data_IF_581850244734
#
_entry.id   IF_581850244734
#
_cell.length_a   1.000
_cell.length_b   1.000
_cell.length_c   1.000
_cell.angle_alpha   90.00
_cell.angle_beta   90.00
_cell.angle_gamma   90.00
#
_symmetry.space_group_name_H-M   'P 1'
#
loop_
_entity.id
_entity.type
_entity.pdbx_description
1 polymer ?
#
# COMPACT_ATOMS: atom_id res chain seq x y z
N UNK A 1 27.98 5.54 2.83
CA UNK A 1 29.54 4.57 2.59
C UNK A 1 29.07 3.93 1.54
N UNK A 2 29.65 3.74 0.34
CA UNK A 2 29.49 2.74 -0.50
C UNK A 2 30.27 1.47 -0.64
N UNK A 3 30.26 0.28 -0.17
CA UNK A 3 31.13 -0.59 -0.28
C UNK A 3 31.81 -1.21 -1.30
N UNK A 4 33.20 -1.38 -1.61
CA UNK A 4 33.98 -2.05 -2.37
C UNK A 4 33.68 -2.79 -3.80
N UNK A 5 32.73 -3.57 -3.35
CA UNK A 5 32.25 -4.91 -3.91
C UNK A 5 30.48 -4.20 -4.20
N UNK A 6 29.50 -3.23 -4.01
CA UNK A 6 28.59 -2.77 -4.74
C UNK A 6 29.03 -2.57 -6.10
N UNK A 7 27.72 -2.92 -6.69
CA UNK A 7 27.76 -2.50 -8.34
C UNK A 7 26.86 -1.22 -8.52
N UNK A 8 27.47 0.24 -8.76
CA UNK A 8 26.87 1.41 -8.63
C UNK A 8 27.02 2.19 -9.74
N UNK A 9 25.73 2.05 -10.73
CA UNK A 9 26.39 2.84 -12.02
C UNK A 9 26.25 4.07 -11.96
N UNK A 10 27.43 5.10 -12.78
CA UNK A 10 27.89 6.21 -12.81
C UNK A 10 26.90 7.31 -12.66
N UNK A 11 25.58 6.96 -13.69
CA UNK A 11 24.49 7.43 -13.90
C UNK A 11 23.73 7.62 -12.40
N UNK A 12 23.43 6.77 -12.07
CA UNK A 12 22.78 6.89 -10.35
C UNK A 12 23.09 8.21 -9.42
N UNK A 13 22.10 8.47 -9.10
CA UNK A 13 21.92 9.82 -7.88
C UNK A 13 21.94 9.31 -6.53
N UNK A 14 23.14 8.90 -5.77
CA UNK A 14 23.33 8.42 -4.50
C UNK A 14 23.48 9.55 -3.42
N UNK A 15 22.71 9.97 -2.95
CA UNK A 15 23.41 10.75 -1.38
C UNK A 15 24.34 10.33 -0.64
N UNK A 16 25.19 11.61 -0.32
CA UNK A 16 26.59 11.03 0.26
C UNK A 16 26.33 10.65 1.65
N UNK A 17 25.37 10.86 2.06
CA UNK A 17 25.08 10.05 3.67
C UNK A 17 24.42 8.38 3.50
N UNK A 18 24.13 8.13 2.68
CA UNK A 18 23.90 6.99 2.33
C UNK A 18 24.93 5.53 2.55
N UNK A 19 24.10 4.89 2.88
CA UNK A 19 24.85 3.41 3.02
C UNK A 19 24.83 1.96 2.00
N UNK A 20 25.75 1.50 1.15
CA UNK A 20 25.40 0.64 0.34
C UNK A 20 26.20 -0.40 0.38
N UNK A 21 25.64 -1.60 0.77
CA UNK A 21 26.14 -2.48 1.61
C UNK A 21 26.51 -3.39 0.40
N UNK A 22 27.48 -4.84 0.65
CA UNK A 22 28.71 -5.64 0.09
C UNK A 22 27.11 -6.14 -1.24
N UNK A 23 28.19 -5.88 -2.55
CA UNK A 23 27.39 -6.68 -3.67
C UNK A 23 25.82 -6.31 -4.06
N UNK A 24 25.74 -5.42 -3.40
CA UNK A 24 24.24 -4.34 -4.03
C UNK A 24 24.49 -3.63 -5.14
N UNK A 25 22.86 -3.41 -6.09
CA UNK A 25 22.71 -3.01 -7.59
C UNK A 25 21.91 -1.99 -7.60
N UNK A 26 22.62 -1.03 -7.98
CA UNK A 26 22.18 0.54 -8.20
C UNK A 26 22.49 1.09 -9.42
N UNK A 27 20.99 0.43 -10.22
CA UNK A 27 21.31 0.91 -11.47
C UNK A 27 21.52 2.15 -12.48
N UNK A 28 21.18 2.76 -13.64
CA UNK A 28 21.37 3.84 -14.08
C UNK A 28 20.35 4.31 -13.83
N UNK A 29 20.16 6.28 -13.56
CA UNK A 29 18.71 6.48 -12.99
C UNK A 29 17.88 6.44 -11.76
N UNK A 30 18.35 5.23 -11.30
CA UNK A 30 17.76 5.20 -9.46
C UNK A 30 18.67 6.20 -8.64
N UNK A 31 17.41 6.29 -7.79
CA UNK A 31 17.59 7.89 -6.81
C UNK A 31 17.78 6.88 -5.23
N UNK A 32 18.68 7.31 -4.73
CA UNK A 32 18.87 6.94 -3.21
C UNK A 32 18.95 8.58 -2.25
N UNK A 33 17.61 8.65 -1.68
CA UNK A 33 17.72 9.52 -0.96
C UNK A 33 18.67 9.59 0.63
N UNK A 34 18.77 10.68 1.30
CA UNK A 34 19.55 10.98 2.33
C UNK A 34 19.46 9.98 3.36
N UNK A 35 20.36 9.23 3.80
CA UNK A 35 20.56 8.40 5.34
C UNK A 35 19.98 7.21 4.82
N UNK A 36 19.47 6.70 3.49
CA UNK A 36 19.30 5.69 2.89
C UNK A 36 20.44 4.72 2.86
N UNK A 37 19.71 3.32 3.69
CA UNK A 37 20.46 1.85 3.93
C UNK A 37 19.97 0.84 3.09
N UNK A 38 21.15 0.48 2.35
CA UNK A 38 20.50 -0.54 0.91
C UNK A 38 21.64 -1.84 1.87
N UNK A 39 21.04 -3.12 2.16
CA UNK A 39 21.55 -4.05 2.48
C UNK A 39 22.41 -5.40 1.67
N UNK A 40 22.95 -6.03 1.57
CA UNK A 40 23.73 -6.69 0.63
C UNK A 40 22.99 -7.36 -0.12
N UNK A 41 23.26 -7.52 -1.47
CA UNK A 41 22.25 -7.74 -2.51
C UNK A 41 21.35 -7.68 -2.75
N UNK A 42 20.85 -6.28 -2.27
CA UNK A 42 19.75 -5.61 -2.45
C UNK A 42 19.63 -4.72 -4.09
N UNK A 43 18.23 -4.80 -4.86
CA UNK A 43 18.69 -4.34 -6.47
C UNK A 43 17.82 -2.89 -6.39
N UNK A 44 18.40 -2.15 -6.62
CA UNK A 44 17.59 -0.59 -7.03
C UNK A 44 17.82 -0.70 -8.90
N UNK A 45 16.60 -0.85 -9.16
CA UNK A 45 16.22 -1.01 -10.61
C UNK A 45 16.23 0.21 -11.24
N UNK A 46 16.33 0.91 -12.66
CA UNK A 46 15.79 1.47 -13.20
C UNK A 46 15.30 2.58 -12.78
N UNK A 47 14.46 3.66 -12.72
CA UNK A 47 13.43 4.17 -12.18
C UNK A 47 13.32 3.83 -10.67
N UNK A 48 13.55 3.71 -10.01
CA UNK A 48 13.54 3.79 -8.18
C UNK A 48 13.72 5.04 -7.67
N UNK A 49 13.03 5.32 -6.79
CA UNK A 49 13.13 6.49 -6.26
C UNK A 49 12.99 6.32 -4.99
N UNK A 50 14.31 5.86 -4.19
CA UNK A 50 13.90 6.03 -2.30
C UNK A 50 14.18 8.08 -1.76
N UNK A 51 13.04 8.18 -1.05
CA UNK A 51 13.26 9.44 -0.38
C UNK A 51 14.12 8.85 1.10
N UNK A 52 14.23 10.00 1.88
CA UNK A 52 15.16 9.83 3.02
C UNK A 52 15.01 8.82 3.95
N UNK A 53 15.94 8.44 4.93
CA UNK A 53 15.89 7.04 5.52
C UNK A 53 15.51 5.88 4.85
N UNK A 54 15.27 5.26 4.09
CA UNK A 54 14.73 4.04 3.50
C UNK A 54 15.49 3.16 3.62
N UNK A 55 15.41 2.01 4.29
CA UNK A 55 16.19 0.98 4.25
C UNK A 55 15.77 -0.36 3.69
N UNK A 56 16.36 -0.45 2.77
CA UNK A 56 16.29 -1.84 1.66
C UNK A 56 17.08 -3.07 2.28
N UNK A 57 16.50 -4.22 2.51
CA UNK A 57 17.19 -5.03 3.30
C UNK A 57 17.65 -5.86 1.94
N UNK A 58 17.98 -7.38 2.50
CA UNK A 58 18.56 -8.50 1.50
C UNK A 58 17.87 -9.11 0.57
N UNK A 59 18.39 -9.16 -0.46
CA UNK A 59 17.93 -9.74 -1.80
C UNK A 59 16.39 -8.99 -1.97
N UNK A 60 16.25 -7.75 -1.49
CA UNK A 60 15.22 -6.87 -2.17
C UNK A 60 15.23 -6.68 -3.29
N UNK A 61 14.51 -6.36 -4.01
CA UNK A 61 14.32 -5.75 -5.55
C UNK A 61 13.09 -4.46 -5.92
N UNK A 62 13.22 -3.09 -5.65
CA UNK A 62 12.70 -2.19 -6.11
C UNK A 62 13.10 -1.77 -7.47
N UNK A 63 11.91 -1.25 -8.30
CA UNK A 63 11.64 -0.74 -9.66
C UNK A 63 11.78 -1.96 -10.80
N UNK A 64 11.65 -3.58 -10.13
CA UNK A 64 11.35 -4.91 -11.26
C UNK A 64 10.33 -4.15 -12.24
N UNK A 65 10.54 -4.93 -13.31
CA UNK A 65 9.50 -4.33 -14.80
C UNK A 65 8.09 -5.05 -14.27
N UNK A 66 7.06 -4.83 -14.55
CA UNK A 66 5.16 -5.21 -14.23
C UNK A 66 5.67 -6.97 -14.96
N UNK A 67 4.85 -7.54 -14.54
CA UNK A 67 4.49 -9.09 -15.08
C UNK A 67 3.72 -8.78 -15.81
N UNK A 68 3.81 -8.01 -16.28
CA UNK A 68 2.20 -8.15 -17.64
C UNK A 68 3.17 -7.93 -19.12
N UNK A 69 2.25 -9.00 -19.68
CA UNK A 69 2.97 -9.93 -21.60
C UNK A 69 3.01 -8.32 -22.56
N UNK A 70 2.37 -7.34 -22.09
CA UNK A 70 2.08 -6.06 -22.72
C UNK A 70 3.05 -5.23 -22.74
N UNK A 71 3.60 -5.35 -21.53
CA UNK A 71 4.93 -4.63 -21.03
C UNK A 71 5.66 -3.86 -21.94
N UNK A 72 5.92 -3.00 -22.62
CA UNK A 72 6.95 -2.22 -23.05
C UNK A 72 8.40 -2.20 -22.02
N UNK A 73 9.36 -2.76 -21.97
CA UNK A 73 10.85 -2.45 -20.85
C UNK A 73 11.38 -1.20 -21.11
N UNK A 74 10.89 -0.58 -22.41
CA UNK A 74 11.48 0.92 -22.80
C UNK A 74 10.73 1.76 -22.00
N UNK A 75 9.43 1.11 -21.54
CA UNK A 75 8.74 2.92 -20.92
C UNK A 75 9.52 3.51 -19.54
N UNK A 76 9.25 4.96 -19.66
CA UNK A 76 9.96 5.97 -18.49
C UNK A 76 8.94 5.61 -17.51
N UNK A 77 8.75 4.75 -16.31
CA UNK A 77 7.97 4.37 -15.48
C UNK A 77 8.83 4.36 -14.50
N UNK A 78 8.31 4.70 -12.70
CA UNK A 78 9.29 4.83 -11.64
C UNK A 78 8.06 3.90 -11.06
N UNK A 79 8.87 3.33 -9.89
CA UNK A 79 8.43 2.93 -8.09
C UNK A 79 9.19 4.27 -7.53
N UNK A 80 8.35 4.94 -6.52
CA UNK A 80 8.62 6.22 -5.45
C UNK A 80 8.45 5.46 -4.15
N UNK A 81 9.72 5.94 -3.39
CA UNK A 81 9.13 5.17 -1.87
C UNK A 81 9.21 6.63 -0.51
N UNK A 82 8.31 6.84 -0.19
CA UNK A 82 8.46 7.62 0.53
C UNK A 82 9.48 7.07 1.91
N UNK A 83 9.26 8.74 3.10
CA UNK A 83 10.69 8.21 3.42
C UNK A 83 10.41 7.79 5.08
N UNK A 84 11.86 7.08 5.20
CA UNK A 84 11.81 6.08 6.98
C UNK A 84 11.07 4.59 6.39
N UNK A 85 10.45 4.73 5.12
CA UNK A 85 9.85 3.06 4.76
C UNK A 85 10.68 2.04 4.94
N UNK A 86 10.60 1.04 5.51
CA UNK A 86 11.46 -0.24 5.49
C UNK A 86 11.03 -1.50 4.64
N UNK A 87 11.83 -1.83 3.77
CA UNK A 87 11.71 -2.96 3.12
C UNK A 87 12.61 -4.44 2.66
N UNK A 88 11.81 -5.25 3.73
CA UNK A 88 12.70 -6.43 4.77
C UNK A 88 12.98 -7.13 3.26
N UNK A 89 13.39 -8.26 3.76
CA UNK A 89 14.21 -9.53 2.68
C UNK A 89 13.53 -9.65 1.55
N UNK A 90 13.66 -10.06 0.48
CA UNK A 90 13.23 -10.35 -0.80
C UNK A 90 11.95 -9.91 -0.98
N UNK A 91 11.37 -8.37 -0.69
CA UNK A 91 10.81 -7.82 -0.98
C UNK A 91 10.59 -7.36 -2.35
N UNK A 92 9.37 -7.35 -3.48
CA UNK A 92 9.44 -6.99 -4.72
C UNK A 92 8.42 -5.95 -4.99
N UNK A 93 8.59 -4.87 -5.33
CA UNK A 93 8.31 -3.30 -5.62
C UNK A 93 8.47 -3.64 -7.11
N UNK A 94 7.31 -3.25 -7.96
CA UNK A 94 7.54 -3.60 -9.58
C UNK A 94 6.91 -1.97 -9.83
N UNK A 95 7.91 -1.08 -11.16
CA UNK A 95 7.26 -0.10 -11.35
C UNK A 95 6.24 -0.11 -11.71
N UNK A 96 5.80 1.47 -12.53
CA UNK A 96 4.23 1.46 -12.91
C UNK A 96 4.25 1.13 -14.51
N UNK A 97 3.19 1.16 -15.65
CA UNK A 97 3.13 0.29 -16.82
C UNK A 97 2.75 1.50 -17.38
N UNK A 98 2.85 2.84 -17.52
CA UNK A 98 2.96 3.71 -18.21
C UNK A 98 3.67 4.98 -18.47
N UNK A 99 4.63 5.96 -18.88
CA UNK A 99 4.91 7.03 -19.51
C UNK A 99 4.60 8.00 -18.32
N UNK A 100 5.92 8.39 -17.47
CA UNK A 100 6.00 9.21 -16.39
C UNK A 100 4.98 9.22 -15.13
N UNK A 101 4.24 8.14 -15.15
CA UNK A 101 3.69 7.45 -13.73
C UNK A 101 4.65 6.56 -12.56
N UNK A 102 4.05 6.46 -11.51
CA UNK A 102 4.66 5.92 -10.83
C UNK A 102 4.09 4.73 -9.81
N UNK A 103 4.68 3.45 -9.77
CA UNK A 103 4.06 3.22 -8.47
C UNK A 103 4.25 3.77 -6.83
N UNK A 104 3.43 4.00 -6.39
CA UNK A 104 3.92 5.15 -5.08
C UNK A 104 3.53 4.29 -3.72
N UNK A 105 4.77 4.05 -3.03
CA UNK A 105 4.75 3.58 -1.59
C UNK A 105 5.06 4.70 -0.37
N UNK A 106 3.83 4.79 0.55
CA UNK A 106 4.20 6.20 1.20
C UNK A 106 5.30 6.07 2.26
N UNK A 107 5.19 7.41 2.96
CA UNK A 107 6.58 7.38 4.04
C UNK A 107 6.24 6.36 5.35
N UNK A 108 7.05 5.88 6.52
CA UNK A 108 6.80 5.24 7.41
C UNK A 108 6.54 3.94 7.48
N UNK A 109 6.08 3.23 6.01
CA UNK A 109 5.68 2.12 6.06
C UNK A 109 6.80 0.89 6.16
N UNK A 110 5.75 0.03 6.51
CA UNK A 110 6.85 -1.22 6.44
C UNK A 110 6.36 -2.90 5.96
N UNK A 111 7.27 -3.03 5.07
CA UNK A 111 7.17 -4.25 3.85
C UNK A 111 7.71 -5.41 4.11
N UNK A 112 7.04 -6.24 4.69
CA UNK A 112 7.81 -7.44 5.59
C UNK A 112 8.53 -8.31 4.39
N UNK A 113 9.09 -9.82 4.82
CA UNK A 113 9.49 -10.22 3.73
C UNK A 113 8.55 -11.28 2.96
N UNK A 114 9.30 -11.29 1.81
CA UNK A 114 8.64 -11.69 0.46
C UNK A 114 7.30 -11.53 0.58
N UNK A 115 7.03 -9.80 0.70
CA UNK A 115 5.94 -9.14 0.23
C UNK A 115 6.51 -8.84 -1.02
N UNK A 116 5.18 -8.55 -1.70
CA UNK A 116 5.30 -7.95 -3.37
C UNK A 116 3.83 -6.97 -3.42
N UNK A 117 4.48 -6.12 -4.22
CA UNK A 117 3.31 -5.13 -4.57
C UNK A 117 3.88 -4.75 -6.56
N UNK A 118 3.05 -4.85 -7.04
CA UNK A 118 2.70 -4.90 -8.52
C UNK A 118 2.68 -3.95 -9.05
N UNK A 119 3.06 -3.35 -10.48
CA UNK A 119 3.00 -2.16 -11.03
C UNK A 119 1.39 -1.21 -10.50
N UNK A 120 1.44 -0.04 -10.81
CA UNK A 120 0.69 1.45 -10.78
C UNK A 120 -0.47 0.91 -9.40
N UNK A 121 0.32 0.06 -8.12
CA UNK A 121 0.00 0.35 -6.72
C UNK A 121 0.03 1.86 -6.19
N UNK A 122 -0.74 2.36 -5.37
CA UNK A 122 -0.61 3.25 -4.27
C UNK A 122 -0.63 3.01 -2.95
N UNK A 123 0.66 3.00 -2.17
CA UNK A 123 0.01 2.69 -0.76
C UNK A 123 0.40 3.95 -0.11
N UNK A 124 -0.35 4.57 0.85
CA UNK A 124 -0.67 5.54 2.13
C UNK A 124 0.66 5.73 3.20
N UNK A 125 0.46 6.63 3.88
CA UNK A 125 1.48 6.38 4.76
C UNK A 125 1.61 5.79 6.08
N UNK A 126 2.18 4.71 6.51
CA UNK A 126 2.24 4.04 7.66
C UNK A 126 1.49 2.72 6.70
N UNK A 127 1.09 1.90 5.99
CA UNK A 127 1.55 1.01 5.41
C UNK A 127 1.88 -0.12 6.18
N UNK A 128 1.46 -1.51 6.73
CA UNK A 128 2.14 -2.35 7.08
C UNK A 128 1.69 -3.61 5.87
N UNK A 129 2.42 -4.06 5.30
CA UNK A 129 2.44 -5.63 4.35
C UNK A 129 3.03 -6.57 5.16
N UNK A 130 2.36 -7.60 5.88
CA UNK A 130 3.06 -8.36 6.38
C UNK A 130 3.83 -9.63 5.60
N UNK A 131 4.20 -10.73 6.45
CA UNK A 131 5.34 -11.60 5.40
C UNK A 131 4.37 -12.15 4.07
N UNK A 132 4.83 -12.21 3.27
CA UNK A 132 4.37 -13.27 2.30
C UNK A 132 3.06 -12.72 1.14
N UNK A 133 2.67 -10.91 2.14
CA UNK A 133 1.61 -10.55 1.00
C UNK A 133 1.63 -10.12 -0.20
N UNK A 134 0.46 -10.37 -1.04
CA UNK A 134 0.63 -10.03 -2.44
C UNK A 134 -0.23 -9.07 -2.82
N UNK A 135 -0.06 -8.00 -3.85
CA UNK A 135 -1.03 -7.11 -4.50
C UNK A 135 -0.49 -6.72 -5.41
N UNK A 136 -2.04 -7.54 -6.24
CA UNK A 136 -2.25 -7.06 -7.82
C UNK A 136 -2.09 -5.85 -8.35
N UNK A 137 -1.56 -5.60 -9.63
CA UNK A 137 -1.86 -4.21 -10.10
C UNK A 137 -2.71 -3.14 -9.85
N UNK A 138 -2.62 -2.43 -9.85
CA UNK A 138 -3.35 -1.22 -9.81
C UNK A 138 -4.18 -0.81 -8.10
N UNK A 139 -3.85 -1.81 -6.97
CA UNK A 139 -4.15 -1.50 -5.95
C UNK A 139 -4.19 -0.69 -4.93
N UNK A 140 -4.95 -0.47 -4.56
CA UNK A 140 -4.95 1.15 -3.73
C UNK A 140 -4.60 1.07 -2.04
N UNK A 141 -3.66 1.11 -1.08
CA UNK A 141 -3.90 0.92 0.40
C UNK A 141 -4.06 1.70 0.88
N UNK A 142 -5.04 2.88 1.18
CA UNK A 142 -5.01 3.56 2.68
C UNK A 142 -4.19 3.67 3.73
N UNK A 143 -3.30 4.81 4.10
CA UNK A 143 -2.90 5.31 4.99
C UNK A 143 -3.23 4.49 6.19
N UNK A 144 -2.13 3.65 6.99
CA UNK A 144 -1.96 3.25 8.25
C UNK A 144 -2.92 1.69 8.07
N UNK A 145 -3.16 1.03 7.18
CA UNK A 145 -4.01 -0.34 7.11
C UNK A 145 -3.05 -1.34 6.93
N UNK A 146 -3.43 -2.40 8.03
CA UNK A 146 -2.45 -3.51 8.04
C UNK A 146 -3.16 -4.61 7.04
N UNK A 147 -2.55 -4.75 5.83
CA UNK A 147 -2.16 -6.18 5.66
C UNK A 147 -1.55 -7.70 6.16
N UNK A 148 -2.30 -8.29 6.63
CA UNK A 148 -1.88 -9.70 7.10
C UNK A 148 -1.05 -10.26 6.50
N UNK A 149 -0.25 -11.46 6.79
CA UNK A 149 0.09 -12.17 6.09
C UNK A 149 0.01 -13.67 5.51
N UNK A 150 0.71 -13.67 3.98
CA UNK A 150 -0.35 -14.36 3.07
C UNK A 150 -1.51 -13.56 2.47
N UNK A 151 -2.07 -12.61 2.79
CA UNK A 151 -3.16 -12.00 2.16
C UNK A 151 -2.64 -11.67 0.86
N UNK A 152 -3.91 -12.60 -0.39
CA UNK A 152 -3.74 -11.90 -1.24
C UNK A 152 -4.62 -10.67 -2.07
N UNK A 153 -4.50 -10.19 -2.35
CA UNK A 153 -5.39 -8.72 -3.13
C UNK A 153 -5.44 -9.20 -4.62
N UNK A 154 -6.85 -8.89 -5.42
CA UNK A 154 -7.09 -8.95 -6.89
C UNK A 154 -6.83 -7.55 -6.94
N UNK A 155 -6.11 -7.05 -8.34
CA UNK A 155 -5.79 -6.04 -9.33
C UNK A 155 -6.89 -5.13 -8.88
N UNK A 156 -7.21 -4.09 -9.49
CA UNK A 156 -7.95 -2.62 -9.29
C UNK A 156 -8.63 -2.65 -7.32
N UNK A 157 -8.56 -3.52 -6.61
CA UNK A 157 -9.07 -3.03 -5.40
C UNK A 157 -8.31 -2.27 -4.82
N UNK A 158 -9.26 -1.88 -3.73
CA UNK A 158 -9.20 -0.63 -2.35
C UNK A 158 -9.10 -1.06 -1.33
N UNK A 159 -7.81 -0.72 -0.58
CA UNK A 159 -8.20 -1.75 0.97
C UNK A 159 -8.19 0.02 1.44
N UNK A 160 -9.20 0.50 2.28
CA UNK A 160 -9.57 1.54 3.15
C UNK A 160 -8.45 1.51 3.88
N UNK A 161 -8.04 3.00 4.64
CA UNK A 161 -7.15 3.71 5.82
C UNK A 161 -7.53 2.77 6.86
N UNK A 162 -6.43 2.63 7.76
CA UNK A 162 -6.81 1.95 8.97
C UNK A 162 -7.72 0.68 9.31
N UNK A 163 -7.61 -0.06 8.29
CA UNK A 163 -8.53 -1.04 7.87
C UNK A 163 -7.25 -2.17 8.23
N UNK A 164 -7.62 -3.55 8.35
CA UNK A 164 -6.90 -4.24 8.62
C UNK A 164 -8.04 -5.63 8.25
N UNK A 165 -6.79 -6.38 7.33
CA UNK A 165 -7.30 -7.93 7.05
C UNK A 165 -6.36 -9.49 7.64
N UNK A 166 -7.11 -10.31 8.19
CA UNK A 166 -7.22 -11.32 8.78
C UNK A 166 -5.76 -12.35 7.23
N UNK A 167 -5.00 -13.04 8.19
CA UNK A 167 -3.98 -13.91 7.32
C UNK A 167 -4.51 -14.23 6.58
N UNK A 168 -3.88 -15.23 5.48
CA UNK A 168 -4.15 -15.60 4.47
C UNK A 168 -5.57 -15.08 3.72
N UNK A 169 -6.41 -14.15 4.05
CA UNK A 169 -7.64 -13.70 3.49
C UNK A 169 -7.46 -13.62 1.59
N UNK A 170 -8.41 -13.65 1.11
CA UNK A 170 -8.26 -13.41 -0.65
C UNK A 170 -9.38 -12.21 -0.34
N UNK A 171 -8.62 -10.84 -1.02
CA UNK A 171 -9.23 -9.67 -1.16
C UNK A 171 -9.40 -9.78 -3.00
N UNK A 172 -10.97 -9.94 -3.27
CA UNK A 172 -11.18 -9.90 -4.59
C UNK A 172 -12.04 -8.23 -4.58
N UNK A 173 -12.83 -7.56 -3.56
CA UNK A 173 -13.62 -6.41 -3.47
C UNK A 173 -13.28 -5.75 -2.83
N UNK A 174 -13.45 -4.30 -2.88
CA UNK A 174 -13.21 -3.47 -2.21
C UNK A 174 -13.30 -3.34 -0.95
N UNK A 175 -12.20 -3.14 0.40
CA UNK A 175 -12.33 -3.22 1.85
C UNK A 175 -12.35 -1.40 2.49
N UNK A 176 -13.27 -1.51 3.20
CA UNK A 176 -14.09 0.29 3.41
C UNK A 176 -12.47 0.35 4.67
N UNK A 177 -12.72 1.80 4.51
CA UNK A 177 -11.66 2.32 5.81
C UNK A 177 -11.98 2.10 7.30
N UNK A 178 -11.16 1.50 8.26
CA UNK A 178 -11.04 0.92 9.52
C UNK A 178 -11.72 -0.47 9.40
N UNK A 179 -12.24 -1.14 8.19
CA UNK A 179 -12.95 -2.32 8.01
C UNK A 179 -11.74 -3.60 8.97
N UNK A 180 -12.52 -4.95 9.34
CA UNK A 180 -11.99 -6.12 9.50
C UNK A 180 -12.36 -7.33 8.36
N UNK A 181 -11.52 -7.14 7.46
CA UNK A 181 -11.86 -8.13 6.39
C UNK A 181 -11.35 -9.43 7.05
N UNK A 182 -11.80 -10.89 6.40
CA UNK A 182 -11.30 -11.73 6.81
C UNK A 182 -11.65 -12.98 5.73
N UNK A 183 -11.12 -14.25 5.56
CA UNK A 183 -11.63 -15.06 4.53
C UNK A 183 -11.45 -14.75 3.23
N UNK A 184 -12.84 -15.02 2.50
CA UNK A 184 -13.08 -14.92 0.75
C UNK A 184 -14.07 -13.44 0.52
N UNK A 185 -13.85 -12.17 0.84
CA UNK A 185 -14.52 -10.93 0.92
C UNK A 185 -15.25 -10.58 1.94
N UNK A 186 -15.27 -11.38 3.39
CA UNK A 186 -15.70 -11.05 4.38
C UNK A 186 -15.30 -10.53 5.29
N UNK A 187 -16.22 -9.19 6.06
CA UNK A 187 -16.22 -8.39 6.50
C UNK A 187 -16.63 -8.30 8.04
N UNK A 188 -16.24 -8.75 9.34
CA UNK A 188 -15.80 -8.98 10.02
C UNK A 188 -16.49 -7.57 11.10
N UNK A 189 -16.65 -6.62 10.51
CA UNK A 189 -16.69 -5.58 11.39
C UNK A 189 -16.11 -4.59 10.95
N UNK A 190 -16.02 -3.41 12.12
CA UNK A 190 -14.81 -2.22 12.13
C UNK A 190 -13.41 -2.62 13.28
N UNK A 191 -12.32 -2.32 12.78
CA UNK A 191 -11.08 -2.25 13.79
C UNK A 191 -11.15 -1.89 14.66
N UNK A 192 -11.92 -1.92 15.82
CA UNK A 192 -12.46 -0.84 16.64
C UNK A 192 -11.31 -0.73 17.56
N UNK A 193 -9.79 -1.89 17.90
CA UNK A 193 -8.70 -2.05 18.68
C UNK A 193 -7.66 -0.88 17.88
N UNK A 194 -8.02 -0.99 16.38
CA UNK A 194 -6.95 0.11 15.65
C UNK A 194 -7.27 1.29 16.08
N UNK A 195 -8.36 1.55 16.18
CA UNK A 195 -9.30 2.79 16.05
C UNK A 195 -8.85 3.13 17.25
N UNK A 196 -9.42 2.98 18.21
CA UNK A 196 -8.49 3.30 19.67
C UNK A 196 -7.10 3.23 20.07
N UNK A 197 -6.40 2.23 19.36
CA UNK A 197 -4.91 2.58 19.35
C UNK A 197 -4.25 3.59 18.88
N UNK A 198 -4.61 4.28 17.29
CA UNK A 198 -4.56 5.59 16.89
C UNK A 198 -5.34 6.98 17.59
N UNK A 199 -5.88 6.00 18.95
CA UNK A 199 -6.29 7.76 19.29
C UNK A 199 -7.93 8.46 18.94
N UNK A 200 -8.12 7.60 17.78
CA UNK A 200 -9.47 8.33 17.39
C UNK A 200 -10.93 8.52 18.55
N UNK A 201 -11.26 9.65 19.11
CA UNK A 201 -12.32 10.29 19.30
C UNK A 201 -13.74 8.98 19.98
N UNK A 202 -14.02 8.34 20.61
CA UNK A 202 -15.57 8.08 21.33
C UNK A 202 -16.44 8.05 20.09
N UNK A 203 -16.75 9.66 20.13
CA UNK A 203 -17.62 10.19 19.32
C UNK A 203 -17.26 10.03 17.88
N UNK A 204 -15.92 10.00 17.27
CA UNK A 204 -15.88 9.61 15.62
C UNK A 204 -16.00 8.11 15.57
N UNK A 205 -15.78 7.12 16.90
CA UNK A 205 -16.42 5.58 16.71
C UNK A 205 -17.75 5.77 16.84
N UNK A 206 -18.22 5.93 17.26
CA UNK A 206 -19.88 6.03 17.27
C UNK A 206 -20.57 6.39 16.29
N UNK A 207 -20.09 7.46 15.62
CA UNK A 207 -20.50 7.93 14.09
C UNK A 207 -20.10 6.82 12.88
N UNK A 208 -18.94 6.58 13.22
CA UNK A 208 -18.50 5.73 12.51
C UNK A 208 -19.45 4.04 12.57
N UNK A 209 -19.79 3.51 13.90
CA UNK A 209 -20.39 2.79 13.46
C UNK A 209 -22.22 2.52 13.22
N UNK A 210 -22.48 3.62 13.32
CA UNK A 210 -23.72 4.66 12.81
C UNK A 210 -23.41 4.24 11.02
N UNK A 211 -22.45 5.17 10.78
CA UNK A 211 -22.28 4.90 9.15
C UNK A 211 -22.29 3.44 8.80
N UNK A 212 -21.47 2.68 9.37
CA UNK A 212 -21.32 1.20 9.03
C UNK A 212 -22.80 0.34 8.98
N UNK A 213 -23.45 0.87 10.19
CA UNK A 213 -24.84 -0.25 9.69
C UNK A 213 -25.86 0.69 8.68
N UNK A 214 -25.14 2.01 8.49
CA UNK A 214 -26.79 2.46 7.69
C UNK A 214 -25.87 2.06 6.15
N UNK A 215 -25.18 1.54 5.59
CA UNK A 215 -24.11 1.36 4.38
C UNK A 215 -24.64 -0.06 4.07
N UNK A 216 -24.69 -1.12 5.24
CA UNK A 216 -24.91 -2.40 4.96
C UNK A 216 -25.89 -2.60 5.33
N UNK A 217 -27.23 -1.93 4.85
CA UNK A 217 -28.58 -2.38 5.34
C UNK A 217 -29.10 -3.20 4.55
N UNK A 218 -29.66 -4.89 4.84
CA UNK A 218 -29.99 -5.44 3.29
C UNK A 218 -31.27 -4.68 2.42
N UNK A 219 -31.03 -5.16 1.23
CA UNK A 219 -31.59 -4.68 0.35
C UNK A 219 -31.22 -3.42 -0.77
N UNK A 220 -30.25 -3.01 -0.74
CA UNK A 220 -30.04 -1.95 -1.07
C UNK A 220 -28.44 -1.58 -1.02
N UNK A 221 -28.12 -1.21 -2.53
CA UNK A 221 -26.79 -1.31 -2.65
C UNK A 221 -25.96 -0.23 -1.50
N UNK A 222 -24.56 -0.47 -1.47
CA UNK A 222 -23.66 -0.07 -0.28
C UNK A 222 -23.71 1.24 -0.90
N UNK A 223 -23.29 2.31 -1.97
CA UNK A 223 -23.17 3.37 -2.96
C UNK A 223 -24.34 4.14 -2.88
N UNK A 224 -25.26 3.34 -2.99
CA UNK A 224 -26.98 3.95 -2.97
C UNK A 224 -27.36 5.25 -1.57
N UNK A 225 -26.36 3.81 -0.21
CA UNK A 225 -27.12 3.86 1.02
C UNK A 225 -25.98 5.19 1.39
N UNK A 226 -24.25 5.01 1.06
CA UNK A 226 -24.04 6.39 1.19
C UNK A 226 -23.89 7.37 0.83
N UNK A 227 -23.94 7.55 -0.28
CA UNK A 227 -24.98 8.71 -1.03
C UNK A 227 -26.16 9.22 0.20
N UNK A 228 -27.15 8.44 0.04
CA UNK A 228 -27.89 9.47 0.69
C UNK A 228 -27.73 9.73 2.33
N UNK A 229 -26.86 8.78 3.12
CA UNK A 229 -26.52 8.99 4.43
C UNK A 229 -26.01 10.62 4.45
N UNK A 230 -24.55 10.87 3.18
CA UNK A 230 -24.08 11.92 3.33
C UNK A 230 -24.80 13.01 2.55
N UNK A 231 -26.16 13.15 2.11
CA UNK A 231 -26.91 13.97 1.80
C UNK A 231 -28.09 14.56 2.71
N UNK A 232 -27.55 13.90 3.67
CA UNK A 232 -28.76 13.92 5.13
C UNK A 232 -27.98 14.50 5.88
N UNK A 233 -26.40 14.98 5.89
CA UNK A 233 -26.14 15.64 6.33
C UNK A 233 -25.41 15.49 8.19
N UNK A 234 -25.90 14.47 8.19
CA UNK A 234 -25.87 13.84 9.89
C UNK A 234 -24.36 13.32 10.64
N UNK A 235 -23.96 13.33 9.55
CA UNK A 235 -21.88 12.97 9.66
C UNK A 235 -21.02 14.12 10.09
N UNK A 236 -20.64 14.29 10.52
CA UNK A 236 -19.57 15.44 10.97
C UNK A 236 -18.06 15.19 11.30
N UNK A 237 -17.93 13.84 11.99
CA UNK A 237 -16.30 13.19 12.14
C UNK A 237 -15.46 12.95 10.34
N UNK A 238 -14.72 13.25 10.50
CA UNK A 238 -13.71 13.46 9.03
C UNK A 238 -13.82 11.55 9.07
N UNK A 239 -13.87 10.65 9.86
CA UNK A 239 -14.04 9.10 9.99
C UNK A 239 -15.21 8.59 9.57
N UNK A 240 -16.42 9.46 9.61
CA UNK A 240 -17.62 8.68 9.42
C UNK A 240 -17.67 9.40 7.88
N UNK A 241 -17.28 10.67 7.84
CA UNK A 241 -17.59 10.77 6.53
C UNK A 241 -16.35 10.02 5.33
N UNK A 242 -15.35 9.91 6.01
CA UNK A 242 -14.48 9.26 4.64
C UNK A 242 -14.91 7.53 4.52
N UNK A 243 -15.42 7.15 6.03
CA UNK A 243 -15.89 5.76 5.76
C UNK A 243 -17.03 5.96 4.44
N UNK A 244 -18.55 6.70 4.31
CA UNK A 244 -19.35 6.74 3.37
C UNK A 244 -18.95 7.25 2.07
N UNK A 245 -17.73 8.37 2.10
CA UNK A 245 -17.38 8.64 0.50
C UNK A 245 -16.75 7.35 -0.07
N UNK A 246 -16.15 6.99 0.51
CA UNK A 246 -15.08 5.87 0.13
C UNK A 246 -15.98 4.55 -0.49
N UNK A 247 -17.77 4.60 -0.42
CA UNK A 247 -18.38 3.80 -1.41
C UNK A 247 -18.98 4.84 -2.85
N UNK A 248 -18.97 5.68 -2.69
CA UNK A 248 -18.84 6.46 -3.82
C UNK A 248 -17.95 6.50 -5.15
N UNK A 249 -16.92 5.80 -4.62
CA UNK A 249 -15.46 5.69 -5.66
C UNK A 249 -15.16 4.20 -5.91
N UNK A 250 -13.91 3.91 -6.66
CA UNK A 250 -13.84 2.46 -7.04
C UNK A 250 -14.19 2.43 -8.18
N UNK A 251 -13.14 1.37 -9.17
CA UNK A 251 -13.81 1.22 -10.62
C UNK A 251 -14.68 -0.03 -10.65
N UNK A 252 -14.71 -0.77 -9.56
CA UNK A 252 -15.03 -2.22 -9.62
C UNK A 252 -16.76 -1.76 -8.93
N UNK A 253 -17.13 -0.96 -8.01
CA UNK A 253 -18.06 -0.77 -7.29
C UNK A 253 -18.51 -2.15 -6.34
N UNK A 254 -17.82 -3.01 -6.28
CA UNK A 254 -17.68 -4.01 -5.31
C UNK A 254 -17.16 -4.34 -3.80
N UNK A 255 -18.12 -4.28 -3.06
CA UNK A 255 -17.67 -3.83 -1.71
C UNK A 255 -17.22 -5.20 -0.50
N UNK A 256 -16.64 -5.91 0.19
CA UNK A 256 -16.83 -6.50 0.80
C UNK A 256 -17.93 -6.70 1.63
N UNK A 257 -18.40 -7.78 1.79
CA UNK A 257 -20.23 -7.87 2.86
C UNK A 257 -19.62 -8.32 4.38
N UNK A 258 -20.50 -8.01 4.83
CA UNK A 258 -20.68 -8.84 6.34
C UNK A 258 -20.96 -10.11 6.54
N UNK A 259 -20.17 -10.86 7.49
CA UNK A 259 -20.10 -11.91 7.10
C UNK A 259 -21.41 -12.63 8.41
#
# INVERSE_FOLDING_TARGET
MIHPSALVHPAAQVDPSAEIGPFAIVEAGAIVGAGCRLAAHAILKAGAVLGAGVVVDHFAVVGGDPQDLSFDPSTASRVTVGARTVIREHVTLHRATKPDTATVIGADCLLMAGSHVAHDCVLGDGVILANGCMLGGHVHVGAKAFVSGGVAVHQFCRIGGGSLTSGNAVITEDVPPDGLAHGRNELAGLNLVGLRRRGVPAEAIAELKRAYHAVYRPGQGCAALAQAELAGGAYRTAEGRAFLEFFLGGKRGRFVQPS
#
